data_IF_253036420766
#
_entry.id   IF_253036420766
#
_cell.length_a   1.000
_cell.length_b   1.000
_cell.length_c   1.000
_cell.angle_alpha   90.00
_cell.angle_beta   90.00
_cell.angle_gamma   90.00
#
_symmetry.space_group_name_H-M   'P 1'
#
loop_
_entity.id
_entity.type
_entity.pdbx_description
1 polymer ?
#
# COMPACT_ATOMS: atom_id res chain seq x y z
N UNK A 1 1.40 -3.72 29.47
CA UNK A 1 0.51 -2.19 28.56
C UNK A 1 -0.46 -2.56 27.91
N UNK A 2 -1.22 -0.95 28.13
CA UNK A 2 -2.17 -1.41 27.41
C UNK A 2 -2.29 -0.26 26.39
N UNK A 3 -1.89 -0.67 25.11
CA UNK A 3 -1.99 0.25 23.64
C UNK A 3 -3.09 0.29 23.11
N UNK A 4 -3.52 1.66 22.61
CA UNK A 4 -4.09 1.64 21.67
C UNK A 4 -4.11 2.08 20.43
N UNK A 5 -4.12 1.11 19.33
CA UNK A 5 -3.73 1.84 17.97
C UNK A 5 -4.60 2.65 17.10
N UNK A 6 -4.58 3.58 17.03
CA UNK A 6 -5.51 4.95 16.37
C UNK A 6 -5.20 4.78 15.09
N UNK A 7 -6.38 4.44 14.43
CA UNK A 7 -6.68 4.51 12.96
C UNK A 7 -7.96 4.94 12.41
N UNK A 8 -8.51 5.53 11.22
CA UNK A 8 -9.65 5.52 10.87
C UNK A 8 -10.02 4.59 9.43
N UNK A 9 -11.21 4.99 9.24
CA UNK A 9 -12.20 3.72 8.57
C UNK A 9 -13.35 4.92 7.70
N UNK A 10 -13.13 3.93 6.71
CA UNK A 10 -13.74 4.18 5.72
C UNK A 10 -14.98 3.29 5.53
N UNK A 11 -16.27 3.60 6.22
CA UNK A 11 -16.88 2.49 6.34
C UNK A 11 -17.18 1.00 5.03
N UNK A 12 -17.41 0.33 5.12
CA UNK A 12 -17.83 -0.78 3.87
C UNK A 12 -16.08 -0.91 3.03
N UNK A 13 -15.35 -0.31 3.17
CA UNK A 13 -13.91 -0.65 2.22
C UNK A 13 -13.24 -1.29 3.44
N UNK A 14 -12.46 -2.10 2.80
CA UNK A 14 -11.33 -3.30 3.18
C UNK A 14 -10.42 -2.81 2.36
N UNK A 15 -8.88 -2.74 2.81
CA UNK A 15 -7.72 -2.69 1.63
C UNK A 15 -6.43 -3.35 2.69
N UNK A 16 -5.29 -2.49 1.84
CA UNK A 16 -3.54 -2.65 2.80
C UNK A 16 -3.74 -2.23 3.84
N UNK A 17 -4.30 -1.03 4.44
CA UNK A 17 -4.27 -0.22 6.09
C UNK A 17 -5.15 -1.10 6.47
N UNK A 18 -6.12 -1.40 6.61
CA UNK A 18 -7.06 -2.10 7.24
C UNK A 18 -6.34 -3.63 7.82
N UNK A 19 -5.57 -4.53 6.99
CA UNK A 19 -4.94 -5.26 6.84
C UNK A 19 -3.46 -5.01 8.17
N UNK A 20 -2.74 -3.66 7.59
CA UNK A 20 -2.13 -3.18 7.96
C UNK A 20 -1.74 -3.28 9.83
N UNK A 21 -3.13 -2.37 9.97
CA UNK A 21 -3.81 -2.25 11.66
C UNK A 21 -3.83 -3.79 12.22
N UNK A 22 -4.72 -4.46 11.48
CA UNK A 22 -5.45 -5.89 12.03
C UNK A 22 -3.86 -6.91 12.34
N UNK A 23 -3.04 -6.66 11.83
CA UNK A 23 -1.38 -7.13 11.72
C UNK A 23 -0.76 -6.83 12.60
N UNK A 24 -0.88 -5.67 13.15
CA UNK A 24 -0.02 -5.00 14.34
C UNK A 24 -0.78 -5.38 15.61
N UNK A 25 -1.86 -5.22 15.64
CA UNK A 25 -3.06 -5.40 16.60
C UNK A 25 -2.45 -7.14 17.36
N UNK A 26 -2.96 -7.76 16.25
CA UNK A 26 -2.93 -9.84 16.54
C UNK A 26 -1.22 -9.61 16.68
N UNK A 27 0.24 -8.96 16.38
CA UNK A 27 1.40 -9.23 16.52
C UNK A 27 1.50 -8.70 18.08
N UNK A 28 1.08 -7.30 18.25
CA UNK A 28 0.94 -6.98 20.04
C UNK A 28 0.78 -7.61 21.07
N UNK A 29 -0.62 -8.51 21.00
CA UNK A 29 -1.17 -9.50 21.59
C UNK A 29 -0.65 -10.71 21.73
N UNK A 30 -0.36 -10.94 20.86
CA UNK A 30 0.94 -12.69 20.25
C UNK A 30 2.34 -11.46 21.63
N UNK A 31 2.45 -10.70 21.67
CA UNK A 31 3.43 -10.30 22.42
C UNK A 31 3.56 -10.02 23.33
N UNK A 32 1.98 -10.36 24.10
CA UNK A 32 1.97 -9.99 25.80
C UNK A 32 1.40 -8.88 25.95
N UNK A 33 0.94 -8.07 24.79
CA UNK A 33 0.29 -6.55 25.33
C UNK A 33 -1.35 -7.01 25.31
N UNK A 34 -1.62 -6.04 26.03
CA UNK A 34 -2.82 -5.76 25.51
C UNK A 34 -3.41 -4.41 24.98
N UNK A 35 -3.80 -4.96 23.93
CA UNK A 35 -3.92 -3.86 22.45
C UNK A 35 -5.38 -3.67 21.94
N UNK A 36 -5.56 -2.34 21.72
CA UNK A 36 -7.29 -2.45 21.24
C UNK A 36 -7.45 -1.74 19.61
N UNK A 37 -7.99 -1.51 18.95
CA UNK A 37 -7.88 -0.15 17.75
C UNK A 37 -8.85 0.60 18.08
N UNK A 38 -8.63 1.81 18.13
CA UNK A 38 -9.74 2.58 18.03
C UNK A 38 -9.38 3.46 16.20
N UNK A 39 -11.10 3.25 16.09
CA UNK A 39 -11.74 3.49 15.11
C UNK A 39 -12.51 4.72 14.75
N UNK A 40 -12.09 5.71 14.18
CA UNK A 40 -13.10 6.79 13.69
C UNK A 40 -13.53 6.63 11.91
N UNK A 41 -14.83 6.69 11.83
CA UNK A 41 -15.39 7.00 10.56
C UNK A 41 -14.70 7.85 9.71
N UNK A 42 -14.19 8.12 8.83
CA UNK A 42 -13.54 8.94 7.89
C UNK A 42 -14.38 8.92 6.53
N UNK A 43 -14.56 10.34 6.50
CA UNK A 43 -15.14 11.27 5.19
C UNK A 43 -14.31 12.14 4.69
N UNK A 44 -14.25 12.62 3.69
CA UNK A 44 -13.12 13.73 2.71
C UNK A 44 -13.98 14.46 1.64
N UNK A 45 -15.49 14.24 2.07
CA UNK A 45 -16.07 15.31 1.11
C UNK A 45 -17.75 15.76 2.14
N UNK A 46 -17.95 16.47 1.79
CA UNK A 46 -17.00 17.86 1.33
C UNK A 46 -15.80 18.13 1.92
N UNK A 47 -14.74 18.85 1.67
CA UNK A 47 -13.64 19.08 2.58
C UNK A 47 -13.29 19.32 3.64
N UNK A 48 -15.03 20.21 4.15
CA UNK A 48 -14.86 20.40 5.67
C UNK A 48 -14.73 19.74 6.75
N UNK A 49 -15.45 18.12 6.34
CA UNK A 49 -15.46 16.96 6.96
C UNK A 49 -14.05 16.31 7.21
N UNK A 50 -12.83 16.60 6.35
CA UNK A 50 -11.49 16.36 6.71
C UNK A 50 -11.04 17.44 8.00
N UNK A 51 -11.34 18.44 8.16
CA UNK A 51 -10.81 19.20 9.06
C UNK A 51 -11.83 19.27 10.71
N UNK A 52 -12.85 18.81 10.29
CA UNK A 52 -13.88 18.06 11.91
C UNK A 52 -13.56 16.87 12.26
N UNK A 53 -13.19 15.77 10.93
CA UNK A 53 -12.22 14.81 11.76
C UNK A 53 -11.22 14.41 12.26
N UNK A 54 -10.48 15.94 11.60
CA UNK A 54 -8.96 15.87 12.04
C UNK A 54 -9.65 16.09 14.11
N UNK A 55 -10.20 17.57 14.26
CA UNK A 55 -10.79 18.22 15.13
C UNK A 55 -10.99 16.87 16.40
N UNK A 56 -12.26 15.91 15.84
CA UNK A 56 -12.73 14.92 16.53
C UNK A 56 -11.48 14.26 17.13
N UNK A 57 -10.33 14.00 16.74
CA UNK A 57 -9.32 12.60 17.29
C UNK A 57 -8.65 13.94 17.98
N UNK A 58 -8.20 15.35 17.93
CA UNK A 58 -8.14 15.91 18.88
C UNK A 58 -8.56 16.48 19.96
N UNK A 59 -9.86 15.80 19.89
CA UNK A 59 -10.64 16.10 21.62
C UNK A 59 -10.67 15.08 21.91
N UNK A 60 -10.28 13.78 21.52
CA UNK A 60 -10.29 12.79 22.62
C UNK A 60 -9.41 12.33 23.57
N UNK A 61 -10.05 12.16 24.26
CA UNK A 61 -8.74 12.13 25.79
C UNK A 61 -9.32 10.26 25.73
N UNK A 62 -7.84 10.05 25.55
CA UNK A 62 -7.47 8.29 25.63
C UNK A 62 -6.67 8.29 26.60
N UNK A 63 -6.31 8.70 27.94
CA UNK A 63 -5.27 9.04 28.99
C UNK A 63 -5.95 7.43 29.82
N UNK A 64 -6.98 6.84 30.02
CA UNK A 64 -7.72 5.83 30.47
C UNK A 64 -8.98 5.31 29.95
N UNK A 65 -9.11 4.31 29.54
CA UNK A 65 -10.42 3.46 29.31
C UNK A 65 -10.58 2.58 30.69
N UNK A 66 -12.12 2.78 30.57
CA UNK A 66 -12.40 2.06 32.36
C UNK A 66 -12.06 1.83 33.83
N UNK A 67 -10.73 3.16 33.93
CA UNK A 67 -10.07 3.28 35.13
C UNK A 67 -8.90 2.06 34.85
N UNK A 68 -8.35 2.18 33.93
CA UNK A 68 -6.97 1.67 33.12
C UNK A 68 -6.35 2.63 32.27
N UNK A 69 -5.61 2.94 32.69
CA UNK A 69 -4.63 4.06 32.05
C UNK A 69 -4.08 3.36 30.53
N UNK A 70 -4.10 3.71 29.65
CA UNK A 70 -3.41 3.56 28.19
C UNK A 70 -1.91 3.89 28.61
N UNK A 71 -1.35 2.67 28.66
CA UNK A 71 0.06 3.17 28.44
C UNK A 71 0.93 3.51 27.28
N UNK A 72 0.50 3.43 25.98
CA UNK A 72 1.05 3.48 24.78
C UNK A 72 -0.17 4.51 23.75
N UNK A 73 -0.27 5.30 22.63
CA UNK A 73 -0.99 5.52 21.53
C UNK A 73 -0.02 5.08 20.42
N UNK A 74 -0.58 4.60 19.62
CA UNK A 74 0.15 3.94 17.82
C UNK A 74 -0.75 4.64 17.15
N UNK A 75 -0.01 5.96 17.04
CA UNK A 75 -1.16 6.50 15.34
C UNK A 75 -0.75 6.14 14.21
N UNK A 76 -1.57 5.51 13.02
CA UNK A 76 -1.51 5.24 11.79
C UNK A 76 -1.45 6.07 11.00
N UNK A 77 -2.55 6.73 10.40
CA UNK A 77 -3.22 7.22 9.23
C UNK A 77 -3.82 8.50 9.14
N UNK A 78 -3.43 9.25 8.58
CA UNK A 78 -4.61 10.62 8.97
C UNK A 78 -5.75 10.45 8.99
N UNK A 79 -6.81 11.50 9.70
CA UNK A 79 -6.36 12.06 10.35
C UNK A 79 -5.94 11.35 12.44
N UNK A 80 -6.03 10.20 12.26
CA UNK A 80 -6.48 9.07 13.50
C UNK A 80 -4.57 9.68 14.62
N UNK A 81 -3.43 10.03 13.78
CA UNK A 81 -1.93 10.40 13.99
C UNK A 81 -2.23 11.62 14.53
N UNK A 82 -3.18 12.40 14.45
CA UNK A 82 -3.03 13.56 15.37
C UNK A 82 -3.60 13.71 16.54
N UNK A 83 -3.99 12.40 16.89
CA UNK A 83 -4.62 12.33 18.55
C UNK A 83 -3.55 12.62 19.92
N UNK A 84 -4.27 13.59 20.55
CA UNK A 84 -3.23 14.11 22.18
C UNK A 84 -2.72 12.41 23.10
N UNK A 85 -1.59 12.20 23.82
CA UNK A 85 -1.12 11.27 24.52
C UNK A 85 -0.17 11.17 24.75
N UNK A 86 0.65 11.35 25.76
CA UNK A 86 2.18 11.68 26.86
C UNK A 86 3.01 10.57 25.80
N UNK A 87 2.51 9.48 26.00
CA UNK A 87 3.04 8.47 25.18
C UNK A 87 2.66 7.83 23.50
N UNK A 88 3.04 8.96 22.91
CA UNK A 88 2.27 8.76 21.56
C UNK A 88 4.18 8.56 20.62
N UNK A 89 3.36 7.35 19.72
CA UNK A 89 4.16 7.11 18.66
C UNK A 89 3.65 6.95 17.54
N UNK A 90 4.26 7.57 16.67
CA UNK A 90 3.32 7.35 15.23
C UNK A 90 4.19 5.98 14.35
N UNK A 91 3.34 5.24 13.55
CA UNK A 91 3.83 4.80 12.45
C UNK A 91 3.12 4.87 11.04
N UNK A 92 3.42 5.95 10.00
CA UNK A 92 2.61 6.32 9.47
C UNK A 92 2.61 5.70 8.22
N UNK A 93 1.12 5.31 7.59
CA UNK A 93 1.14 4.53 6.29
C UNK A 93 0.72 5.90 5.43
N UNK A 94 0.14 6.87 5.33
CA UNK A 94 0.15 7.68 4.36
C UNK A 94 -0.50 8.92 5.44
N UNK A 95 -0.23 10.28 5.06
CA UNK A 95 -1.07 11.40 5.15
C UNK A 95 -1.81 11.78 4.36
N UNK A 96 -2.97 13.27 4.30
CA UNK A 96 -3.86 12.88 3.74
C UNK A 96 -3.34 13.47 1.90
N UNK A 97 -3.01 12.56 1.43
CA UNK A 97 -1.97 12.30 0.18
C UNK A 97 -2.69 13.59 -0.97
N UNK A 98 -3.78 14.03 -1.02
CA UNK A 98 -4.46 14.70 -1.99
C UNK A 98 -3.95 16.22 -1.24
N UNK A 99 -3.15 16.43 -0.51
CA UNK A 99 -2.91 17.75 0.26
C UNK A 99 -1.60 17.94 0.25
N UNK A 100 -0.68 16.69 -0.56
CA UNK A 100 0.64 16.78 -0.29
C UNK A 100 1.25 15.99 -2.04
N UNK A 101 1.57 14.99 -1.97
CA UNK A 101 2.00 13.99 -3.66
C UNK A 101 0.61 13.63 -4.27
N UNK A 102 -0.55 14.03 -4.02
CA UNK A 102 -1.44 13.90 -4.88
C UNK A 102 -1.57 15.11 -5.47
N UNK A 103 -1.62 16.41 -4.83
CA UNK A 103 -2.23 17.80 -5.36
C UNK A 103 -2.12 17.51 -6.39
N UNK A 104 -2.81 18.46 -7.44
CA UNK A 104 -3.00 18.70 -8.97
C UNK A 104 -2.34 17.93 -9.74
N UNK A 105 -2.71 16.12 -9.61
CA UNK A 105 -2.31 15.27 -10.08
C UNK A 105 -4.00 14.93 -10.69
N UNK A 106 -3.86 13.97 -11.86
CA UNK A 106 -5.07 12.95 -12.38
C UNK A 106 -5.89 12.16 -10.82
N UNK A 107 -5.27 12.20 -9.96
CA UNK A 107 -5.79 11.18 -8.61
C UNK A 107 -6.07 12.21 -7.29
N UNK A 108 -6.14 13.48 -7.73
CA UNK A 108 -6.50 14.74 -6.92
C UNK A 108 -8.00 14.83 -6.79
N UNK A 109 -8.88 14.89 -5.10
CA UNK A 109 -9.99 15.12 -5.66
C UNK A 109 -10.38 16.38 -4.38
N UNK A 110 -9.07 16.76 -3.71
CA UNK A 110 -9.13 18.11 -3.01
C UNK A 110 -9.19 19.31 -3.80
N UNK A 111 -8.04 19.23 -4.47
CA UNK A 111 -7.88 20.91 -5.51
C UNK A 111 -9.36 20.86 -6.46
N UNK A 112 -9.99 20.10 -6.89
CA UNK A 112 -11.43 20.32 -7.41
C UNK A 112 -12.28 20.95 -6.74
N UNK A 113 -12.07 21.60 -5.58
CA UNK A 113 -13.46 22.16 -4.43
C UNK A 113 -12.91 23.54 -4.13
N UNK A 114 -13.49 24.67 -4.48
CA UNK A 114 -13.16 26.20 -4.43
C UNK A 114 -12.36 25.85 -3.05
N UNK A 115 -12.58 25.56 -2.18
CA UNK A 115 -11.73 25.82 -0.81
C UNK A 115 -11.16 24.79 -0.62
N UNK A 116 -10.59 24.13 -1.34
CA UNK A 116 -9.77 22.88 -1.18
C UNK A 116 -8.26 23.68 -0.84
N UNK A 117 -7.59 24.77 -1.32
CA UNK A 117 -5.91 25.21 -1.15
C UNK A 117 -6.22 25.55 0.03
N UNK A 118 -7.24 26.16 1.03
CA UNK A 118 -7.34 26.77 2.35
C UNK A 118 -7.87 25.35 2.98
N UNK A 119 -8.17 24.11 2.79
CA UNK A 119 -7.91 22.82 3.12
C UNK A 119 -6.75 22.26 3.30
N UNK A 120 -6.45 22.30 2.40
CA UNK A 120 -4.71 22.05 2.31
C UNK A 120 -3.83 22.42 3.05
N UNK A 121 -4.23 23.65 2.88
CA UNK A 121 -3.04 24.51 4.01
C UNK A 121 -3.28 24.08 5.34
N UNK A 122 -4.64 24.24 5.87
CA UNK A 122 -4.94 23.66 6.97
C UNK A 122 -4.39 22.31 7.27
N UNK A 123 -4.42 21.34 6.63
CA UNK A 123 -4.15 19.94 6.56
C UNK A 123 -2.30 19.80 7.26
N UNK A 124 -1.89 20.74 6.44
CA UNK A 124 -0.17 20.85 6.20
C UNK A 124 0.22 21.87 7.55
N UNK A 125 -0.36 22.28 8.25
CA UNK A 125 -0.46 23.31 9.83
C UNK A 125 -0.52 22.25 10.73
N UNK A 126 -1.64 21.72 10.51
CA UNK A 126 -2.04 20.32 11.78
C UNK A 126 -1.20 19.40 11.63
N UNK A 127 -0.62 19.21 10.15
CA UNK A 127 0.29 17.52 10.38
C UNK A 127 1.68 18.55 10.88
N UNK A 128 2.06 19.69 10.55
CA UNK A 128 3.49 20.25 11.15
C UNK A 128 3.67 20.35 12.79
N UNK A 129 1.96 20.93 13.19
CA UNK A 129 2.10 20.97 14.47
C UNK A 129 1.62 20.09 15.17
N UNK A 130 1.33 18.90 14.81
CA UNK A 130 0.84 17.57 16.20
C UNK A 130 1.56 16.48 15.37
N UNK A 131 2.33 16.21 14.45
CA UNK A 131 2.84 15.00 14.38
C UNK A 131 4.07 15.05 15.11
N UNK A 132 4.78 16.30 15.17
CA UNK A 132 6.52 16.41 15.90
C UNK A 132 5.90 16.10 17.79
N UNK A 133 4.51 16.21 18.23
CA UNK A 133 4.01 15.51 19.56
C UNK A 133 4.76 14.53 19.75
N UNK A 134 4.55 13.34 18.72
CA UNK A 134 4.87 12.13 19.30
C UNK A 134 6.89 11.96 19.67
N UNK A 135 6.75 10.79 20.12
CA UNK A 135 8.05 10.53 20.89
C UNK A 135 9.16 10.36 19.61
N UNK A 136 8.12 9.08 19.20
CA UNK A 136 9.08 8.66 17.92
C UNK A 136 8.18 8.54 16.67
N UNK A 137 8.44 8.89 15.35
CA UNK A 137 7.82 8.23 13.81
C UNK A 137 8.23 7.84 13.40
N UNK A 138 7.66 6.45 13.18
CA UNK A 138 8.26 5.85 11.33
C UNK A 138 7.40 6.07 10.70
N UNK A 139 7.75 5.28 9.07
CA UNK A 139 6.38 5.88 8.63
C UNK A 139 7.07 4.09 7.85
N UNK A 140 6.16 3.80 7.09
CA UNK A 140 5.87 1.97 6.35
C UNK A 140 6.95 2.08 5.75
N UNK A 141 7.23 3.11 4.64
CA UNK A 141 8.31 2.41 4.09
C UNK A 141 9.16 3.54 3.66
N UNK A 142 10.37 3.94 3.10
CA UNK A 142 11.23 5.04 2.73
C UNK A 142 10.53 6.28 1.68
N UNK A 143 9.66 5.52 1.05
CA UNK A 143 8.71 6.54 0.37
C UNK A 143 7.56 7.59 0.80
N UNK A 144 7.49 6.84 2.25
CA UNK A 144 6.62 7.85 3.55
C UNK A 144 7.28 8.50 4.12
N UNK A 145 8.76 8.06 4.13
CA UNK A 145 9.95 9.02 5.22
C UNK A 145 9.68 10.19 4.34
N UNK A 146 10.41 9.93 3.18
CA UNK A 146 10.68 10.74 1.86
C UNK A 146 9.82 11.96 2.12
N UNK A 147 8.89 11.47 1.92
CA UNK A 147 7.07 12.20 1.78
C UNK A 147 7.31 13.09 3.05
N UNK A 148 7.17 12.67 4.38
CA UNK A 148 7.03 13.29 5.58
C UNK A 148 8.29 14.30 5.60
N UNK A 149 10.25 13.81 4.78
CA UNK A 149 10.41 15.13 4.67
C UNK A 149 10.44 15.85 4.57
N UNK A 150 10.38 15.96 2.86
CA UNK A 150 9.80 16.49 1.72
C UNK A 150 8.79 17.98 1.95
N UNK A 151 8.06 17.49 2.69
CA UNK A 151 6.50 18.21 2.93
C UNK A 151 6.49 18.83 3.95
N UNK A 152 7.25 17.99 5.37
CA UNK A 152 6.74 18.78 6.29
C UNK A 152 7.93 19.08 6.82
N UNK A 153 9.40 18.62 7.25
CA UNK A 153 10.70 18.56 7.70
C UNK A 153 10.41 17.66 8.82
N UNK A 154 9.90 16.71 8.68
CA UNK A 154 10.03 16.03 9.70
C UNK A 154 10.51 14.38 9.54
N UNK A 155 11.64 14.15 10.12
CA UNK A 155 12.58 13.15 10.28
C UNK A 155 11.69 11.74 10.91
N UNK A 156 11.35 10.59 10.18
CA UNK A 156 11.27 9.21 10.43
C UNK A 156 12.03 8.33 10.12
N UNK A 157 12.04 7.49 10.81
CA UNK A 157 12.45 6.19 10.50
C UNK A 157 11.58 4.70 9.22
N UNK A 158 12.27 4.38 7.90
CA UNK A 158 11.23 3.19 7.99
C UNK A 158 10.90 2.32 8.68
N UNK A 159 10.04 2.07 8.71
CA UNK A 159 9.59 0.43 9.47
C UNK A 159 8.86 -0.79 8.65
N UNK A 160 9.26 -1.60 8.09
CA UNK A 160 8.69 -2.32 7.30
C UNK A 160 8.27 -3.41 7.83
N UNK A 161 6.76 -4.18 7.27
CA UNK A 161 6.39 -5.21 8.02
C UNK A 161 5.76 -6.05 7.14
N UNK A 162 6.22 -7.59 7.06
CA UNK A 162 5.22 -8.79 6.46
C UNK A 162 4.13 -8.15 5.81
N UNK A 163 3.83 -9.21 4.22
CA UNK A 163 2.34 -8.90 3.98
C UNK A 163 1.53 -9.82 4.51
N UNK A 164 0.16 -9.64 4.39
CA UNK A 164 -0.82 -10.17 5.35
C UNK A 164 -0.88 -11.72 4.50
N UNK A 165 -0.08 -12.13 3.69
CA UNK A 165 0.04 -13.84 3.52
C UNK A 165 1.17 -13.99 2.99
N UNK A 166 2.27 -13.71 4.10
CA UNK A 166 3.67 -14.20 4.41
C UNK A 166 3.37 -15.72 4.66
N UNK A 167 3.28 -16.38 5.35
CA UNK A 167 3.09 -17.73 5.62
C UNK A 167 2.61 -19.07 4.25
N UNK A 168 1.39 -18.13 3.40
CA UNK A 168 0.99 -19.03 2.39
C UNK A 168 1.52 -18.99 1.35
N UNK A 169 2.33 -18.16 0.81
CA UNK A 169 2.59 -18.07 -0.57
C UNK A 169 4.07 -18.56 -0.73
N UNK A 170 4.04 -19.15 -1.97
CA UNK A 170 5.00 -20.14 -2.71
C UNK A 170 5.35 -19.67 -3.48
N UNK A 171 6.44 -20.23 -4.01
CA UNK A 171 6.71 -20.64 -5.77
C UNK A 171 6.11 -21.45 -6.22
N UNK A 172 5.49 -21.71 -7.55
CA UNK A 172 5.08 -22.82 -8.41
C UNK A 172 5.60 -22.62 -9.36
N UNK A 173 5.06 -23.45 -10.49
CA UNK A 173 5.28 -23.29 -12.08
C UNK A 173 5.16 -22.08 -12.67
N UNK A 174 6.00 -21.77 -13.29
CA UNK A 174 6.10 -20.59 -14.25
C UNK A 174 4.77 -20.61 -15.69
N UNK A 175 3.52 -20.06 -15.47
CA UNK A 175 2.45 -20.06 -16.04
C UNK A 175 2.66 -19.12 -17.28
N UNK A 176 1.83 -18.75 -18.29
CA UNK A 176 1.88 -18.19 -19.53
C UNK A 176 1.37 -16.56 -18.62
N UNK A 177 0.58 -16.21 -18.12
CA UNK A 177 0.19 -15.34 -17.74
C UNK A 177 0.83 -14.23 -17.06
N UNK A 178 0.93 -12.90 -16.76
CA UNK A 178 1.34 -12.12 -15.84
C UNK A 178 0.06 -11.94 -14.69
N UNK A 179 -0.03 -11.75 -13.50
CA UNK A 179 -0.69 -11.27 -12.50
C UNK A 179 -0.66 -9.99 -11.76
N UNK A 180 -1.81 -9.46 -12.13
CA UNK A 180 -1.90 -8.58 -11.49
C UNK A 180 -3.06 -7.97 -10.27
N UNK A 181 -2.98 -8.20 -8.75
CA UNK A 181 -4.04 -8.59 -7.66
C UNK A 181 -4.04 -7.18 -7.45
N UNK A 182 -5.06 -6.47 -7.39
CA UNK A 182 -5.53 -5.26 -6.90
C UNK A 182 -7.02 -4.80 -7.22
N UNK A 183 -7.56 -3.94 -5.91
CA UNK A 183 -9.10 -3.20 -6.49
C UNK A 183 -8.55 -2.52 -7.65
N UNK A 184 -9.81 -2.33 -8.60
CA UNK A 184 -9.80 -1.92 -9.78
C UNK A 184 -10.16 -0.27 -9.86
N UNK A 185 -8.95 0.65 -9.63
CA UNK A 185 -9.10 1.40 -9.25
C UNK A 185 -7.70 2.98 -10.18
N UNK A 186 -8.46 3.76 -9.95
CA UNK A 186 -7.80 4.61 -11.09
C UNK A 186 -6.41 4.70 -11.09
N UNK A 187 -5.81 4.77 -9.81
CA UNK A 187 -4.76 5.40 -9.06
C UNK A 187 -4.07 3.39 -8.89
N UNK A 188 -4.44 2.85 -9.77
CA UNK A 188 -4.13 1.71 -9.56
C UNK A 188 -3.28 1.11 -11.64
N UNK A 189 -3.75 1.59 -12.00
CA UNK A 189 -3.70 2.27 -13.17
C UNK A 189 -3.66 0.80 -14.71
N UNK A 190 -4.15 0.09 -13.62
CA UNK A 190 -5.23 -1.74 -14.76
C UNK A 190 -5.06 -1.37 -16.03
N UNK A 191 -5.66 0.42 -16.49
CA UNK A 191 -5.51 0.61 -18.10
C UNK A 191 -4.66 0.73 -18.91
N UNK A 192 -3.53 1.03 -18.48
CA UNK A 192 -2.10 0.97 -19.03
C UNK A 192 -1.74 -0.01 -19.17
N UNK A 193 -1.98 -1.59 -18.17
CA UNK A 193 -1.57 -2.83 -18.82
C UNK A 193 -2.27 -3.70 -19.57
N UNK A 194 -3.78 -2.77 -19.57
CA UNK A 194 -4.97 -3.64 -20.86
C UNK A 194 -4.36 -2.68 -22.23
N UNK A 195 -4.78 -1.74 -22.02
CA UNK A 195 -3.60 -0.69 -23.27
C UNK A 195 -2.55 -1.66 -23.98
N UNK A 196 -1.62 -2.34 -22.65
CA UNK A 196 -0.82 -2.66 -23.71
C UNK A 196 -0.63 -3.98 -24.05
N UNK A 197 -1.51 -5.08 -23.82
CA UNK A 197 -2.09 -5.74 -24.07
C UNK A 197 -2.36 -5.82 -26.00
N UNK A 198 -2.44 -4.85 -26.92
CA UNK A 198 -2.76 -4.28 -28.32
C UNK A 198 -1.21 -5.00 -28.78
N UNK A 199 -0.48 -4.39 -28.03
CA UNK A 199 1.13 -4.30 -28.08
C UNK A 199 2.08 -5.41 -28.19
N UNK A 200 1.55 -6.66 -27.21
CA UNK A 200 2.01 -7.77 -27.26
C UNK A 200 2.36 -8.94 -28.33
N UNK A 201 3.27 -9.11 -28.44
CA UNK A 201 4.04 -9.73 -29.49
C UNK A 201 4.47 -11.79 -29.50
N UNK A 202 4.04 -11.86 -28.07
CA UNK A 202 4.27 -13.18 -27.57
C UNK A 202 2.48 -13.56 -27.12
N UNK A 203 2.45 -14.62 -26.94
CA UNK A 203 0.76 -15.23 -26.55
C UNK A 203 0.60 -15.13 -24.86
N UNK A 204 1.52 -14.35 -24.31
CA UNK A 204 1.56 -13.80 -23.26
C UNK A 204 -0.10 -13.27 -22.42
N UNK A 205 -0.36 -13.76 -21.81
CA UNK A 205 -2.05 -13.58 -21.07
C UNK A 205 -1.86 -12.55 -19.48
N UNK A 206 -3.08 -12.27 -18.92
CA UNK A 206 -3.06 -10.90 -18.12
C UNK A 206 -4.04 -11.65 -17.42
N UNK A 207 -3.92 -11.44 -16.07
CA UNK A 207 -4.96 -11.57 -14.99
C UNK A 207 -5.20 -10.59 -13.99
N UNK A 208 -5.87 -10.23 -14.08
CA UNK A 208 -6.52 -9.23 -12.75
C UNK A 208 -7.29 -9.99 -11.88
N UNK A 209 -6.74 -9.74 -10.42
CA UNK A 209 -7.91 -10.05 -9.34
C UNK A 209 -8.16 -8.96 -8.44
N UNK A 210 -9.53 -8.73 -7.95
CA UNK A 210 -9.75 -7.94 -7.18
C UNK A 210 -11.16 -7.41 -7.53
N UNK A 211 -11.70 -7.10 -6.62
CA UNK A 211 -13.44 -6.35 -7.21
C UNK A 211 -13.08 -5.29 -7.06
N UNK A 212 -14.25 -3.95 -7.72
CA UNK A 212 -14.72 -3.47 -7.39
C UNK A 212 -15.93 -2.63 -8.09
N UNK A 213 -16.38 -1.12 -7.56
CA UNK A 213 -17.46 -0.54 -8.42
C UNK A 213 -17.58 -0.85 -9.67
N UNK A 214 -15.89 -0.39 -10.16
CA UNK A 214 -15.58 0.14 -11.60
C UNK A 214 -15.55 -1.23 -12.22
N UNK A 215 -15.81 -2.21 -11.96
CA UNK A 215 -15.21 -3.85 -13.15
C UNK A 215 -16.00 -3.19 -14.77
N UNK A 216 -17.27 -2.80 -14.43
CA UNK A 216 -18.10 -2.60 -15.74
C UNK A 216 -17.12 -1.51 -16.82
N UNK A 217 -16.88 -0.74 -16.08
CA UNK A 217 -15.54 0.63 -17.20
C UNK A 217 -14.69 -0.51 -17.64
N UNK A 218 -13.71 -1.21 -16.56
CA UNK A 218 -12.47 -2.24 -17.42
C UNK A 218 -13.15 -3.28 -18.18
N UNK A 219 -13.87 -3.63 -17.62
CA UNK A 219 -14.69 -4.86 -19.43
C UNK A 219 -14.97 -3.97 -20.19
N UNK A 220 -15.25 -3.15 -19.97
CA UNK A 220 -15.72 -2.01 -21.47
C UNK A 220 -14.36 -1.46 -22.30
N UNK A 221 -13.20 -1.49 -21.13
CA UNK A 221 -11.83 -0.76 -21.95
C UNK A 221 -11.25 -2.24 -22.55
N UNK A 222 -11.50 -3.36 -21.99
CA UNK A 222 -10.89 -4.65 -22.58
C UNK A 222 -11.89 -4.93 -24.10
N UNK A 223 -12.59 -4.82 -24.05
CA UNK A 223 -13.80 -4.79 -25.18
C UNK A 223 -13.34 -3.63 -26.24
N UNK A 224 -13.21 -2.16 -25.82
CA UNK A 224 -12.60 -1.07 -26.41
C UNK A 224 -11.14 -1.51 -27.05
N UNK A 225 -10.47 -2.15 -26.53
CA UNK A 225 -8.89 -2.60 -27.09
C UNK A 225 -8.76 -3.87 -27.71
N UNK A 226 -9.77 -4.91 -27.87
CA UNK A 226 -10.40 -5.66 -28.63
C UNK A 226 -9.16 -6.96 -27.95
N UNK A 227 -8.80 -6.95 -26.82
CA UNK A 227 -8.00 -7.97 -26.34
C UNK A 227 -8.49 -9.00 -25.16
N UNK A 228 -9.88 -9.19 -25.30
CA UNK A 228 -10.56 -10.23 -24.62
C UNK A 228 -10.24 -11.64 -24.47
N UNK A 229 -9.66 -11.83 -25.91
CA UNK A 229 -8.99 -13.27 -25.91
C UNK A 229 -7.24 -13.19 -24.64
N UNK A 230 -6.75 -12.29 -24.50
CA UNK A 230 -5.39 -11.91 -23.81
C UNK A 230 -5.92 -11.23 -22.25
N UNK A 231 -6.74 -10.52 -22.17
CA UNK A 231 -7.22 -10.11 -20.89
C UNK A 231 -8.38 -10.69 -20.15
N UNK A 232 -8.18 -11.44 -18.47
CA UNK A 232 -9.17 -11.93 -17.97
C UNK A 232 -9.44 -11.38 -16.44
N UNK A 233 -10.69 -10.79 -16.42
CA UNK A 233 -10.59 -10.29 -14.85
C UNK A 233 -11.55 -11.08 -14.13
N UNK A 234 -10.78 -11.36 -13.12
CA UNK A 234 -11.54 -12.46 -12.32
C UNK A 234 -12.70 -12.09 -11.49
N UNK A 235 -12.13 -11.07 -10.97
CA UNK A 235 -13.10 -9.86 -9.82
C UNK A 235 -12.58 -10.38 -8.78
N UNK A 236 -13.49 -10.98 -7.07
CA UNK A 236 -13.05 -11.09 -6.23
C UNK A 236 -12.62 -12.51 -6.39
N UNK A 237 -11.70 -12.99 -5.85
CA UNK A 237 -10.80 -14.33 -6.05
C UNK A 237 -10.63 -14.64 -3.94
N UNK A 238 -10.70 -15.92 -3.73
CA UNK A 238 -10.32 -16.55 -2.56
C UNK A 238 -8.97 -16.74 -2.05
N UNK A 239 -8.75 -16.59 -1.12
CA UNK A 239 -7.61 -16.36 -0.50
C UNK A 239 -6.56 -17.47 -0.64
N UNK A 240 -6.73 -18.96 -0.71
CA UNK A 240 -6.70 -19.94 -1.55
C UNK A 240 -6.37 -19.72 -3.38
N UNK A 241 -7.06 -19.29 -3.85
CA UNK A 241 -6.92 -18.85 -5.22
C UNK A 241 -5.93 -17.61 -5.65
N UNK A 242 -5.65 -16.88 -4.76
CA UNK A 242 -5.25 -15.54 -5.20
C UNK A 242 -3.28 -16.53 -4.93
N UNK A 243 -3.29 -17.22 -3.60
CA UNK A 243 -1.92 -17.65 -3.54
C UNK A 243 -1.25 -18.63 -4.74
N UNK A 244 -2.93 -19.45 -5.42
CA UNK A 244 -2.41 -19.90 -6.85
C UNK A 244 -2.12 -18.89 -7.76
N UNK A 245 -2.80 -17.96 -7.78
CA UNK A 245 -2.61 -16.93 -8.83
C UNK A 245 -1.17 -16.29 -8.97
N UNK A 246 -0.76 -16.00 -8.02
CA UNK A 246 0.72 -15.83 -7.75
C UNK A 246 1.84 -16.85 -8.06
N UNK A 247 1.83 -18.29 -7.18
CA UNK A 247 2.43 -18.81 -7.57
C UNK A 247 2.82 -20.13 -8.92
N UNK A 248 1.55 -19.50 -9.61
CA UNK A 248 1.84 -20.09 -11.43
C UNK A 248 1.96 -18.88 -11.74
N UNK A 249 1.74 -17.68 -11.50
CA UNK A 249 1.99 -16.67 -12.82
C UNK A 249 3.56 -16.63 -13.34
N UNK A 250 3.87 -16.30 -14.61
CA UNK A 250 5.17 -15.89 -15.37
C UNK A 250 5.69 -14.96 -14.29
N UNK A 251 5.06 -13.63 -14.02
CA UNK A 251 5.28 -12.55 -13.52
C UNK A 251 4.27 -11.89 -12.67
N UNK A 252 4.78 -11.05 -11.77
CA UNK A 252 3.58 -9.90 -11.11
C UNK A 252 3.65 -8.93 -11.78
N UNK A 253 2.93 -8.33 -12.35
CA UNK A 253 2.85 -6.47 -12.64
C UNK A 253 1.95 -5.89 -11.74
N UNK A 254 2.52 -4.93 -11.18
CA UNK A 254 1.64 -3.88 -10.31
C UNK A 254 2.35 -2.42 -10.56
N UNK A 255 1.35 -1.81 -11.07
CA UNK A 255 1.68 -0.32 -11.93
C UNK A 255 1.31 0.64 -10.92
N UNK A 256 0.89 0.78 -9.57
CA UNK A 256 0.29 1.97 -8.98
C UNK A 256 0.94 3.31 -8.86
N UNK A 257 0.39 4.26 -9.49
CA UNK A 257 0.89 5.94 -8.98
C UNK A 257 1.65 6.26 -7.61
N UNK A 258 2.50 6.47 -7.38
CA UNK A 258 3.16 6.81 -5.92
C UNK A 258 2.51 5.98 -5.12
N UNK A 259 2.78 4.56 -5.51
CA UNK A 259 2.00 3.55 -3.92
C UNK A 259 2.72 4.58 -2.57
N UNK A 260 2.33 3.67 -1.41
CA UNK A 260 2.81 4.40 0.05
C UNK A 260 3.54 2.75 0.71
N UNK A 261 3.62 1.68 -0.03
CA UNK A 261 3.73 0.50 0.39
C UNK A 261 4.03 -0.72 -0.46
N UNK A 262 2.95 -1.08 -1.21
CA UNK A 262 2.65 -2.02 -1.83
C UNK A 262 2.96 -3.92 -2.05
N UNK A 263 1.84 -3.93 -1.33
CA UNK A 263 1.89 -5.35 -0.59
C UNK A 263 2.15 -6.21 -1.93
N UNK A 264 1.69 -5.92 -2.83
CA UNK A 264 1.90 -6.97 -4.27
C UNK A 264 3.21 -6.74 -4.62
N UNK A 265 4.19 -6.40 -4.65
CA UNK A 265 5.50 -6.58 -4.50
C UNK A 265 6.21 -7.10 -3.82
N UNK A 266 6.02 -6.95 -2.63
CA UNK A 266 6.37 -8.32 -1.77
C UNK A 266 5.86 -9.63 -2.18
N UNK A 267 4.53 -9.82 -2.04
CA UNK A 267 3.69 -11.25 -2.23
C UNK A 267 4.38 -11.77 -3.49
N UNK A 268 4.47 -10.88 -4.78
CA UNK A 268 5.23 -11.36 -5.76
C UNK A 268 6.88 -11.67 -5.79
N UNK A 269 7.09 -11.49 -4.56
CA UNK A 269 8.66 -11.77 -4.32
C UNK A 269 9.05 -12.45 -3.31
N UNK A 270 8.02 -12.79 -2.89
CA UNK A 270 8.04 -14.00 -2.13
C UNK A 270 7.36 -15.38 -2.65
N UNK A 271 6.19 -15.43 -3.87
CA UNK A 271 5.93 -16.13 -4.52
C UNK A 271 7.32 -16.04 -6.03
N UNK A 272 8.30 -16.08 -5.69
CA UNK A 272 9.54 -16.60 -6.10
C UNK A 272 9.16 -15.84 -8.00
N UNK A 273 8.26 -14.97 -8.13
CA UNK A 273 7.90 -13.94 -10.06
C UNK A 273 8.63 -12.45 -9.37
N UNK A 274 9.28 -12.54 -10.76
CA UNK A 274 9.68 -11.26 -11.44
C UNK A 274 8.58 -10.37 -10.89
N UNK A 275 9.03 -9.17 -10.54
CA UNK A 275 8.40 -7.91 -10.14
C UNK A 275 8.37 -6.87 -11.58
N UNK A 276 7.60 -6.44 -11.67
CA UNK A 276 6.95 -5.47 -13.05
C UNK A 276 6.39 -3.91 -13.07
N UNK A 277 7.24 -3.27 -12.64
CA UNK A 277 6.85 -2.13 -11.77
C UNK A 277 7.24 -0.73 -12.61
N UNK A 278 6.09 0.13 -12.49
CA UNK A 278 6.02 1.23 -13.04
C UNK A 278 7.31 2.41 -12.18
N UNK A 279 8.27 3.02 -13.08
CA UNK A 279 9.00 3.83 -12.19
C UNK A 279 8.94 5.86 -11.40
N UNK A 280 7.64 5.24 -11.44
CA UNK A 280 7.03 6.18 -11.13
C UNK A 280 6.24 5.53 -9.60
N UNK A 281 5.95 4.16 -9.28
CA UNK A 281 5.43 3.66 -8.71
C UNK A 281 5.72 3.79 -7.02
N UNK A 282 6.40 4.43 -6.76
CA UNK A 282 6.83 4.83 -5.27
C UNK A 282 7.57 3.74 -4.63
N UNK A 283 6.50 3.15 -2.67
CA UNK A 283 6.69 1.86 -2.72
C UNK A 283 6.65 0.68 -3.35
N UNK A 284 6.08 0.53 -4.01
CA UNK A 284 6.13 -0.18 -4.76
C UNK A 284 6.98 -0.51 -5.35
N UNK A 285 8.34 0.29 -6.33
CA UNK A 285 9.12 0.11 -6.65
C UNK A 285 10.36 -0.20 -5.84
N UNK A 286 10.34 0.44 -4.57
CA UNK A 286 11.25 0.44 -3.67
C UNK A 286 12.38 -0.58 -3.21
N UNK A 287 12.26 -1.57 -3.14
CA UNK A 287 12.82 -3.11 -3.30
C UNK A 287 13.04 -3.64 -4.81
N UNK A 288 12.86 -3.12 -5.73
CA UNK A 288 12.93 -3.79 -7.13
C UNK A 288 14.30 -2.82 -7.68
N UNK A 289 15.58 -3.48 -8.05
CA UNK A 289 16.47 -3.42 -9.16
C UNK A 289 16.41 -3.43 -10.46
N UNK A 290 16.25 -2.63 -11.32
CA UNK A 290 15.84 -3.09 -12.38
C UNK A 290 16.42 -4.25 -13.07
N UNK A 291 16.34 -5.14 -13.93
CA UNK A 291 17.08 -6.24 -14.26
C UNK A 291 17.59 -7.58 -13.71
N UNK A 292 17.21 -6.74 -11.91
CA UNK A 292 17.70 -8.39 -10.74
C UNK A 292 16.84 -8.48 -10.45
N UNK A 293 15.48 -8.55 -9.36
CA UNK A 293 14.22 -8.69 -9.05
C UNK A 293 13.00 -8.97 -9.90
N UNK A 294 13.34 -7.83 -11.02
CA UNK A 294 12.63 -7.25 -11.71
C UNK A 294 12.83 -6.41 -13.13
N UNK A 295 11.79 -5.54 -13.27
CA UNK A 295 11.78 -4.35 -14.68
C UNK A 295 11.45 -3.39 -13.89
N UNK A 296 11.60 -2.16 -13.70
CA UNK A 296 11.54 -1.28 -13.91
C UNK A 296 11.19 -0.41 -14.99
N UNK A 297 9.59 0.18 -15.27
CA UNK A 297 9.57 0.64 -16.98
C UNK A 297 8.94 1.45 -16.98
N UNK A 298 8.83 2.47 -17.54
CA UNK A 298 8.04 3.91 -17.96
C UNK A 298 6.65 3.42 -18.01
N UNK A 299 5.89 4.20 -17.03
CA UNK A 299 4.32 3.77 -17.16
C UNK A 299 3.50 4.11 -18.67
N UNK A 300 3.93 3.73 -19.94
CA UNK A 300 3.89 3.52 -21.01
C UNK A 300 3.67 2.12 -21.60
N UNK A 301 2.25 2.11 -22.44
CA UNK A 301 1.46 0.66 -22.43
C UNK A 301 2.71 -0.17 -23.24
N UNK A 302 3.40 0.42 -24.29
CA UNK A 302 4.56 0.01 -25.71
C UNK A 302 5.62 -0.57 -24.25
N UNK A 303 6.31 0.26 -23.26
CA UNK A 303 7.36 -0.21 -22.53
C UNK A 303 6.60 -1.18 -21.61
N UNK A 304 5.56 -1.08 -21.26
CA UNK A 304 5.13 -2.78 -20.30
C UNK A 304 5.00 -3.78 -21.42
N UNK A 305 4.26 -3.70 -22.74
CA UNK A 305 4.27 -4.53 -23.35
C UNK A 305 5.96 -5.12 -23.84
N UNK A 306 6.77 -4.57 -24.25
CA UNK A 306 8.19 -4.70 -24.50
C UNK A 306 8.25 -5.89 -23.22
N UNK A 307 8.64 -5.36 -21.61
CA UNK A 307 8.56 -6.21 -20.63
C UNK A 307 8.11 -7.59 -20.17
N UNK A 308 6.83 -7.22 -20.56
CA UNK A 308 5.97 -8.51 -21.01
C UNK A 308 6.70 -9.76 -21.66
N UNK A 309 6.73 -9.27 -23.06
CA UNK A 309 7.53 -10.27 -24.04
C UNK A 309 9.13 -10.10 -23.62
N UNK A 310 9.63 -10.14 -22.73
CA UNK A 310 10.58 -10.00 -22.84
C UNK A 310 10.67 -11.01 -21.38
N UNK A 311 9.76 -11.56 -20.63
CA UNK A 311 9.65 -12.49 -19.56
C UNK A 311 9.14 -13.70 -20.30
N UNK A 312 8.12 -13.63 -21.09
CA UNK A 312 7.99 -14.63 -21.67
C UNK A 312 9.14 -15.09 -22.67
N UNK A 313 9.44 -14.31 -23.31
CA UNK A 313 10.82 -15.19 -24.51
C UNK A 313 11.92 -15.53 -24.11
N UNK A 314 12.20 -15.46 -22.64
CA UNK A 314 13.45 -15.24 -21.45
C UNK A 314 12.67 -16.29 -20.22
N UNK A 315 12.34 -17.20 -20.27
CA UNK A 315 11.22 -17.75 -19.28
C UNK A 315 13.01 -18.29 -17.83
N UNK A 316 13.59 -18.80 -18.42
CA UNK A 316 14.81 -18.72 -17.59
C UNK A 316 14.94 -17.52 -17.11
N UNK A 317 15.44 -16.63 -17.38
CA UNK A 317 16.13 -15.29 -17.04
C UNK A 317 14.79 -14.33 -16.16
N UNK A 318 13.00 -14.90 -16.34
CA UNK A 318 12.34 -14.27 -15.49
C UNK A 318 12.43 -15.34 -14.15
N UNK A 319 12.25 -16.21 -13.96
CA UNK A 319 12.67 -17.29 -13.27
C UNK A 319 13.78 -17.00 -12.46
N UNK A 320 15.33 -16.40 -12.85
CA UNK A 320 16.20 -16.23 -11.82
C UNK A 320 16.18 -14.83 -11.51
N UNK A 321 15.56 -13.84 -12.16
CA UNK A 321 14.57 -12.75 -11.44
C UNK A 321 13.59 -13.24 -10.08
N UNK A 322 12.87 -13.79 -10.44
CA UNK A 322 11.54 -13.91 -8.73
C UNK A 322 12.75 -14.72 -7.88
N UNK A 323 13.45 -16.05 -8.17
CA UNK A 323 14.35 -16.12 -7.24
C UNK A 323 15.31 -15.37 -6.21
N UNK A 324 15.98 -14.36 -7.43
CA UNK A 324 16.52 -13.15 -6.15
C UNK A 324 15.72 -12.22 -5.59
N UNK A 325 14.66 -12.08 -6.02
CA UNK A 325 13.41 -11.49 -5.50
C UNK A 325 13.09 -11.80 -4.11
N UNK A 326 12.79 -13.27 -3.96
CA UNK A 326 12.72 -14.26 -3.04
C UNK A 326 13.60 -14.06 -2.15
N UNK A 327 15.08 -14.23 -2.63
CA UNK A 327 15.91 -14.10 -1.41
C UNK A 327 16.32 -12.76 -1.23
N UNK A 328 16.41 -11.39 -1.63
CA UNK A 328 16.25 -10.52 -1.18
C UNK A 328 15.35 -10.15 -0.20
N UNK A 329 14.14 -10.67 -0.15
CA UNK A 329 13.03 -10.37 0.69
C UNK A 329 13.04 -11.08 2.22
N UNK A 330 13.34 -12.41 1.59
CA UNK A 330 13.95 -13.15 2.94
C UNK A 330 15.17 -12.92 3.57
N UNK A 331 16.26 -11.92 3.36
CA UNK A 331 17.36 -11.61 3.52
C UNK A 331 17.21 -10.50 4.48
N UNK A 332 15.86 -9.45 4.08
CA UNK A 332 15.59 -8.07 5.23
C UNK A 332 14.68 -8.95 6.56
N UNK A 333 14.44 -9.99 6.66
CA UNK A 333 13.77 -10.97 7.48
C UNK A 333 12.97 -10.13 8.44
N UNK A 334 12.13 -9.30 7.67
CA UNK A 334 10.77 -8.64 7.77
C UNK A 334 9.92 -9.65 9.44
N UNK A 335 9.79 -9.08 10.19
CA UNK A 335 9.15 -9.44 11.26
C UNK A 335 8.11 -8.71 12.30
N UNK A 336 7.09 -9.17 12.39
CA UNK A 336 5.92 -8.50 13.29
C UNK A 336 6.90 -8.52 14.72
N UNK A 337 7.20 -9.24 14.88
CA UNK A 337 8.37 -9.12 16.42
C UNK A 337 9.12 -8.56 16.43
N UNK A 338 9.78 -7.88 15.36
CA UNK A 338 10.48 -6.65 15.30
C UNK A 338 10.26 -5.31 15.40
N UNK A 339 8.99 -5.38 14.84
CA UNK A 339 7.77 -3.90 14.43
C UNK A 339 7.18 -3.71 15.75
N UNK A 340 6.85 -4.92 16.47
CA UNK A 340 6.11 -4.87 17.84
C UNK A 340 7.45 -3.57 18.82
N UNK A 341 8.61 -4.96 18.75
CA UNK A 341 9.92 -3.89 19.43
C UNK A 341 10.12 -2.07 19.01
N UNK A 342 10.13 -2.19 18.33
CA UNK A 342 11.15 -0.58 17.02
C UNK A 342 9.63 0.04 18.00
N UNK A 343 8.14 -0.21 18.15
CA UNK A 343 7.26 0.78 18.50
C UNK A 343 7.18 0.64 20.37
N UNK A 344 7.78 -0.16 20.70
CA UNK A 344 7.68 0.29 22.18
C UNK A 344 8.70 0.68 22.84
N UNK A 345 10.34 0.24 21.85
CA UNK A 345 11.34 1.07 22.10
C UNK A 345 11.18 2.74 22.24
N UNK A 346 10.66 2.85 20.83
CA UNK A 346 10.33 4.38 20.39
C UNK A 346 8.83 5.11 21.43
N UNK A 347 8.41 4.73 22.64
CA UNK A 347 7.62 4.93 23.20
C UNK A 347 8.54 5.41 24.86
N UNK A 348 9.63 4.81 24.81
CA UNK A 348 10.57 5.30 26.16
C UNK A 348 10.70 6.14 26.03
#
# INVERSE_FOLDING_TARGET
MNILICTTQVPFTKGGAESHVEGLRRALIDGGYNAEVVALPFKWYPPDEIMRSAMAWRMLDLSEANGKPVDLVIGMKFPAYLVAHERKVLWVIHQHRSAYNLWNTPFDDLSTYPDGPRVRDWIRQADNRFIPEARKVFANSKTVAERLRRYNQIESEPLYHPPPRAESLRSGEQGDYVFYPSRLEPQKRQELLIEAAQHLRTPVKIVFAGGSGNQRHYESLVKKHGVADRVTLRGFVSEAEIVELYANSLGVCYLPFDEDYGYVTLEGMLSGKPIIVANDGGGAAELIEHEREGLIVSPEPRAIAESLDSLYSNRARSKAMGKRGEEKLKSLNLSWKQVVQSLIDGAR
#
